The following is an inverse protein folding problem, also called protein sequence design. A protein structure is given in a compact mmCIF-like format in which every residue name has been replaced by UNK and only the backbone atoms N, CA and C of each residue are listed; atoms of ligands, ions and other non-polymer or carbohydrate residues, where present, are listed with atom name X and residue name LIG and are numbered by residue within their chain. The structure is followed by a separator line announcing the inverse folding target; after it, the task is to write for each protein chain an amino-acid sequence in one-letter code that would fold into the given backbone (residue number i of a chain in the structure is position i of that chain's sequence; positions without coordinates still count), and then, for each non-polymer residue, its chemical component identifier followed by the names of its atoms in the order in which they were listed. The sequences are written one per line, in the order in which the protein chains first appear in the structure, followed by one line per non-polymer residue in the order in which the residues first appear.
data_IF_537385407775
#
_entry.id   IF_537385407775
#
_cell.length_a   1.000
_cell.length_b   1.000
_cell.length_c   1.000
_cell.angle_alpha   90.00
_cell.angle_beta   90.00
_cell.angle_gamma   90.00
#
_symmetry.space_group_name_H-M   'P 1'
#
loop_
_entity.id
_entity.type
_entity.pdbx_description
1 polymer ?
#
# COMPACT_ATOMS: atom_id res chain seq x y z
N UNK A 1 -20.34 -6.99 -13.28
CA UNK A 1 -19.52 -6.91 -11.51
C UNK A 1 -20.27 -5.22 -11.21
N UNK A 2 -20.36 -4.73 -10.21
CA UNK A 2 -20.37 -3.83 -9.26
C UNK A 2 -19.07 -3.10 -8.72
N UNK A 3 -18.34 -2.78 -9.95
CA UNK A 3 -17.78 -1.41 -9.45
C UNK A 3 -17.78 -0.66 -8.57
N UNK A 4 -18.56 -0.59 -7.20
CA UNK A 4 -18.69 0.66 -6.19
C UNK A 4 -16.56 0.64 -6.34
N UNK A 5 -16.32 1.46 -7.34
CA UNK A 5 -15.05 2.13 -6.78
C UNK A 5 -15.35 3.21 -5.60
N UNK A 6 -14.70 2.41 -4.65
CA UNK A 6 -14.96 3.53 -2.94
C UNK A 6 -13.87 4.48 -3.65
N UNK A 7 -14.64 5.86 -3.47
CA UNK A 7 -14.80 6.69 -3.57
C UNK A 7 -13.95 7.36 -2.53
N UNK A 8 -13.92 6.88 -0.80
CA UNK A 8 -13.52 7.27 -0.02
C UNK A 8 -11.73 7.09 -0.18
N UNK A 9 -11.09 8.52 0.16
CA UNK A 9 -9.68 7.81 0.58
C UNK A 9 -9.18 7.87 1.70
N UNK A 10 -8.22 7.21 1.73
CA UNK A 10 -7.79 6.26 3.37
C UNK A 10 -6.64 6.99 3.52
N UNK A 11 -7.07 7.60 5.06
CA UNK A 11 -5.79 8.02 5.86
C UNK A 11 -5.43 7.20 7.04
N UNK A 12 -4.12 7.81 7.44
CA UNK A 12 -3.75 6.97 8.61
C UNK A 12 -4.47 7.24 9.89
N UNK A 13 -5.42 8.48 10.12
CA UNK A 13 -6.42 8.92 11.34
C UNK A 13 -7.56 8.22 11.08
N UNK A 14 -7.84 7.26 9.80
CA UNK A 14 -8.89 6.29 9.45
C UNK A 14 -8.19 5.12 9.67
N UNK A 15 -7.18 4.48 9.61
CA UNK A 15 -6.51 3.52 9.83
C UNK A 15 -6.56 3.43 11.71
N UNK A 16 -6.24 4.64 12.41
CA UNK A 16 -6.25 4.59 13.86
C UNK A 16 -7.70 4.48 14.31
N UNK A 17 -8.58 5.26 13.65
CA UNK A 17 -10.23 5.00 14.22
C UNK A 17 -10.43 3.46 13.60
N UNK A 18 -10.28 2.94 12.64
CA UNK A 18 -9.86 1.40 12.54
C UNK A 18 -9.81 0.87 13.43
N UNK A 19 -8.63 0.56 13.84
CA UNK A 19 -7.88 0.09 14.84
C UNK A 19 -8.59 -0.47 16.28
N UNK A 20 -8.72 1.59 16.71
CA UNK A 20 -9.63 1.23 17.82
C UNK A 20 -10.88 0.55 17.70
N UNK A 21 -11.76 1.19 16.96
CA UNK A 21 -13.46 0.08 16.80
C UNK A 21 -13.11 -1.82 16.64
N UNK A 22 -11.88 -1.71 15.91
CA UNK A 22 -11.84 -3.65 15.47
C UNK A 22 -10.57 -4.17 16.48
N UNK A 23 -10.53 -3.54 17.66
CA UNK A 23 -9.21 -3.92 19.11
C UNK A 23 -8.99 -5.07 19.32
N UNK A 24 -10.43 -5.67 18.55
CA UNK A 24 -10.66 -7.86 18.99
C UNK A 24 -9.59 -8.52 17.74
N UNK A 25 -9.56 -7.56 16.41
CA UNK A 25 -9.57 -8.66 15.24
C UNK A 25 -7.99 -7.99 14.52
N UNK A 26 -8.15 -8.42 13.26
CA UNK A 26 -7.11 -7.54 13.06
C UNK A 26 -6.97 -6.59 12.34
N UNK A 27 -6.14 -5.77 12.94
CA UNK A 27 -6.04 -4.35 12.65
C UNK A 27 -4.86 -4.00 11.65
N UNK A 28 -4.00 -4.46 11.23
CA UNK A 28 -2.82 -4.11 10.06
C UNK A 28 -2.91 -3.36 8.63
N UNK A 29 -2.42 -2.84 7.96
CA UNK A 29 -2.37 -1.52 7.16
C UNK A 29 -3.74 -2.43 5.86
N UNK A 30 -3.29 -3.80 6.30
CA UNK A 30 -3.91 -4.44 5.01
C UNK A 30 -5.11 -5.03 5.04
N UNK A 31 -5.65 -4.59 6.20
CA UNK A 31 -6.97 -5.39 6.85
C UNK A 31 -8.21 -3.82 6.49
N UNK A 32 -7.31 -2.73 6.80
CA UNK A 32 -8.00 -1.47 6.58
C UNK A 32 -7.87 -0.89 4.91
N UNK A 33 -7.08 -1.07 4.30
CA UNK A 33 -6.68 -0.11 3.01
C UNK A 33 -6.13 -1.44 2.20
N UNK A 34 -7.00 -1.92 0.67
CA UNK A 34 -7.11 -2.83 -0.21
C UNK A 34 -6.38 -2.55 -1.11
N UNK A 35 -5.82 -3.52 -2.01
CA UNK A 35 -5.05 -2.94 -3.39
C UNK A 35 -6.36 -2.55 -3.89
N UNK A 36 -5.71 -1.20 -4.70
CA UNK A 36 -6.88 -0.35 -5.48
C UNK A 36 -7.26 0.51 -4.90
N UNK A 37 -7.28 0.92 -3.73
CA UNK A 37 -7.92 2.18 -2.74
C UNK A 37 -6.79 3.44 -2.75
N UNK A 38 -7.03 4.27 -2.87
CA UNK A 38 -6.98 5.48 -3.19
C UNK A 38 -6.34 5.83 -1.63
N UNK A 39 -5.35 6.30 -1.52
CA UNK A 39 -4.83 6.99 -0.07
C UNK A 39 -4.01 8.47 -0.28
N UNK A 40 -4.33 9.16 0.66
CA UNK A 40 -3.39 10.66 0.74
C UNK A 40 -2.07 10.88 1.20
N UNK A 41 -1.65 11.99 1.30
CA UNK A 41 -0.17 12.30 1.45
C UNK A 41 0.14 11.66 2.97
N UNK A 42 -0.80 11.72 3.74
CA UNK A 42 -0.57 11.50 5.10
C UNK A 42 0.13 10.39 5.06
N UNK A 43 -0.52 8.77 4.34
CA UNK A 43 -0.31 7.79 4.30
C UNK A 43 0.78 7.82 3.73
N UNK A 44 1.24 8.31 2.60
CA UNK A 44 2.51 8.26 1.86
C UNK A 44 4.03 9.20 2.57
N UNK A 45 3.25 10.18 2.92
CA UNK A 45 4.50 10.27 4.12
C UNK A 45 4.98 9.63 5.55
N UNK A 46 3.68 9.06 6.33
CA UNK A 46 4.13 8.24 6.85
C UNK A 46 4.65 6.69 6.72
N UNK A 47 4.51 5.52 5.97
CA UNK A 47 5.02 5.16 4.81
C UNK A 47 6.75 4.89 4.59
N UNK A 48 6.47 6.74 4.35
CA UNK A 48 8.08 6.79 3.72
C UNK A 48 9.15 7.06 4.48
N UNK A 49 8.32 7.70 5.55
CA UNK A 49 9.28 7.73 7.10
C UNK A 49 9.42 6.84 8.25
N UNK A 50 9.10 5.41 7.76
CA UNK A 50 8.88 4.40 8.60
C UNK A 50 10.75 3.82 8.42
N UNK A 51 11.06 3.79 7.60
CA UNK A 51 12.49 3.36 6.80
C UNK A 51 12.97 3.38 5.53
N UNK A 52 14.53 3.82 5.42
CA UNK A 52 14.72 3.98 3.95
C UNK A 52 13.89 2.94 3.20
N UNK A 53 13.16 3.31 1.95
CA UNK A 53 12.40 3.06 1.37
C UNK A 53 13.56 1.40 0.28
N UNK A 54 12.63 0.62 -0.02
CA UNK A 54 13.61 -0.25 -0.61
C UNK A 54 13.65 0.54 -2.10
N UNK A 55 12.39 0.89 -3.36
CA UNK A 55 12.59 1.46 -3.86
C UNK A 55 11.38 2.97 -3.54
N UNK A 56 12.00 3.98 -4.37
CA UNK A 56 11.42 4.96 -4.14
C UNK A 56 11.87 6.06 -5.99
N UNK A 57 10.91 6.21 -6.12
CA UNK A 57 10.76 6.95 -7.54
C UNK A 57 9.75 7.75 -8.06
N UNK A 58 9.46 8.31 -8.93
CA UNK A 58 8.61 9.75 -8.94
C UNK A 58 7.33 9.30 -9.31
N UNK A 59 7.05 7.84 -9.33
CA UNK A 59 5.89 7.15 -9.49
C UNK A 59 5.44 6.29 -8.70
N UNK A 60 6.37 5.54 -8.06
CA UNK A 60 6.79 4.43 -7.25
C UNK A 60 7.28 4.41 -5.90
N UNK A 61 6.46 4.32 -4.71
CA UNK A 61 6.92 3.75 -3.19
C UNK A 61 6.85 2.34 -2.91
N UNK A 62 8.18 2.03 -2.59
CA UNK A 62 7.89 0.49 -1.58
C UNK A 62 9.02 0.73 -0.31
N UNK A 63 7.74 0.15 0.56
CA UNK A 63 7.89 0.61 1.99
C UNK A 63 9.23 -0.05 1.89
N UNK A 64 10.47 0.00 3.33
CA UNK A 64 11.70 -0.32 3.39
C UNK A 64 11.36 -2.02 3.84
N UNK A 65 10.69 -1.81 4.69
CA UNK A 65 11.04 -3.52 5.38
C UNK A 65 9.49 -4.43 4.55
N UNK A 66 10.62 -5.86 4.43
CA UNK A 66 9.59 -6.91 3.65
C UNK A 66 8.62 -7.62 4.43
N UNK A 67 7.34 -7.41 3.66
CA UNK A 67 6.09 -7.99 4.65
C UNK A 67 6.09 -9.35 4.20
N UNK A 68 6.50 -9.97 3.00
CA UNK A 68 6.91 -11.77 3.25
C UNK A 68 7.81 -12.09 2.25
N UNK A 69 7.55 -12.92 1.59
CA UNK A 69 8.41 -14.06 0.83
C UNK A 69 7.33 -14.80 -0.10
N UNK A 70 7.59 -14.94 -1.19
CA UNK A 70 6.95 -15.83 -2.22
C UNK A 70 7.69 -15.98 -3.12
N UNK A 71 6.99 -17.13 -3.85
CA UNK A 71 7.75 -17.83 -5.22
C UNK A 71 7.19 -16.57 -6.34
N UNK A 72 8.19 -15.91 -6.51
CA UNK A 72 7.82 -15.44 -8.23
C UNK A 72 8.11 -16.30 -9.43
N UNK A 73 6.65 -16.59 -9.62
CA UNK A 73 7.17 -17.70 -10.90
C UNK A 73 7.52 -17.16 -12.24
N UNK A 74 8.07 -15.96 -12.83
CA UNK A 74 8.48 -14.74 -13.46
C UNK A 74 9.98 -15.70 -13.62
N UNK A 75 10.57 -15.73 -12.28
CA UNK A 75 11.92 -15.68 -12.06
C UNK A 75 12.81 -16.87 -11.44
N UNK A 76 11.32 -18.21 -10.90
CA UNK A 76 11.45 -18.89 -10.37
C UNK A 76 11.92 -19.07 -9.07
N UNK A 77 12.17 -18.17 -8.16
CA UNK A 77 13.10 -17.63 -7.21
C UNK A 77 11.51 -17.61 -5.89
N UNK A 78 11.97 -17.67 -4.67
CA UNK A 78 11.67 -16.70 -3.85
C UNK A 78 12.03 -15.64 -3.38
N UNK A 79 10.83 -14.64 -3.40
CA UNK A 79 11.50 -13.01 -2.98
C UNK A 79 10.83 -12.21 -2.76
N UNK A 80 11.54 -11.44 -1.69
CA UNK A 80 10.27 -10.61 -0.66
C UNK A 80 9.33 -9.99 -1.42
N UNK A 81 8.63 -9.33 -0.52
CA UNK A 81 6.96 -8.52 -1.77
C UNK A 81 7.31 -7.65 -0.51
N UNK A 82 6.78 -6.18 -0.87
CA UNK A 82 7.13 -5.12 -0.03
C UNK A 82 5.67 -4.48 0.14
N UNK A 83 5.01 -3.95 0.59
CA UNK A 83 3.84 -2.81 1.07
C UNK A 83 3.83 -1.89 -0.19
N UNK A 84 3.42 -1.23 -1.67
CA UNK A 84 4.00 -0.66 -2.78
C UNK A 84 2.30 0.36 -2.97
N UNK A 85 3.11 1.38 -3.04
CA UNK A 85 2.33 2.49 -3.64
C UNK A 85 2.55 3.39 -4.58
N UNK A 86 1.71 3.16 -5.96
CA UNK A 86 1.72 3.94 -7.24
C UNK A 86 1.06 5.80 -7.00
N UNK A 87 2.11 6.33 -7.44
CA UNK A 87 1.25 7.84 -7.87
C UNK A 87 0.63 7.74 -8.92
N UNK A 88 -1.06 8.32 -8.63
CA UNK A 88 -2.24 9.01 -9.00
C UNK A 88 -2.32 10.20 -10.31
N UNK A 89 -1.62 10.90 -9.28
CA UNK A 89 -2.04 12.09 -9.72
C UNK A 89 -2.27 13.45 -8.68
N UNK A 90 -2.19 14.62 -9.10
CA UNK A 90 -2.47 15.66 -8.00
C UNK A 90 -4.22 16.40 -8.26
N UNK A 91 -4.99 16.44 -7.41
CA UNK A 91 -6.17 16.85 -7.37
C UNK A 91 -6.37 18.20 -5.96
N UNK A 92 -6.78 19.68 -6.27
CA UNK A 92 -7.04 20.37 -5.18
C UNK A 92 -5.42 21.07 -4.68
N UNK A 93 -4.48 20.53 -5.23
CA UNK A 93 -3.04 20.93 -4.32
C UNK A 93 -2.46 19.73 -3.82
N UNK A 94 -3.29 18.71 -3.41
CA UNK A 94 -3.43 17.59 -2.38
C UNK A 94 -2.59 16.27 -3.44
N UNK A 95 -1.37 15.18 -3.37
CA UNK A 95 -1.36 14.40 -3.91
C UNK A 95 -1.70 13.32 -3.40
N UNK A 96 -2.66 12.10 -4.41
CA UNK A 96 -2.79 10.84 -4.36
C UNK A 96 -1.99 9.30 -4.85
N UNK A 97 -2.10 8.53 -4.14
CA UNK A 97 -1.47 7.46 -4.27
C UNK A 97 -2.56 6.39 -4.28
N UNK A 98 -2.12 5.19 -5.14
CA UNK A 98 -3.17 3.72 -5.25
C UNK A 98 -1.52 2.96 -4.10
N UNK A 99 -3.10 2.03 -3.34
CA UNK A 99 -2.08 1.25 -2.42
C UNK A 99 -1.79 -0.30 -3.80
N UNK A 100 -0.91 -0.37 -4.33
CA UNK A 100 -0.78 -1.36 -4.78
C UNK A 100 -0.75 -3.05 -3.99
N UNK A 101 -0.96 -3.08 -2.87
CA UNK A 101 -0.69 -4.35 -2.51
C UNK A 101 0.60 -4.77 -1.97
N UNK A 102 0.80 -5.87 -1.56
CA UNK A 102 2.56 -6.46 -1.72
C UNK A 102 2.85 -6.64 -2.66
N UNK A 103 4.00 -6.09 -3.30
CA UNK A 103 4.37 -6.49 -4.80
C UNK A 103 6.35 -6.95 -4.04
N UNK A 104 6.41 -7.45 -5.66
CA UNK A 104 7.94 -7.98 -5.89
C UNK A 104 8.69 -6.70 -5.80
N UNK A 105 9.83 -6.30 -5.57
CA UNK A 105 10.38 -5.33 -5.66
C UNK A 105 10.43 -4.85 -7.37
N UNK A 106 10.02 -3.51 -7.04
CA UNK A 106 10.32 -2.77 -8.75
C UNK A 106 8.47 -3.35 -9.18
N UNK A 107 7.90 -3.79 -8.97
CA UNK A 107 6.60 -4.40 -9.38
C UNK A 107 5.31 -3.44 -8.71
N UNK A 108 4.32 -3.62 -9.53
CA UNK A 108 3.38 -2.94 -8.82
C UNK A 108 1.90 -4.02 -8.93
N UNK A 109 2.29 -5.29 -9.43
CA UNK A 109 1.19 -6.22 -9.24
C UNK A 109 1.11 -6.96 -7.75
N UNK A 110 -0.10 -6.93 -6.72
CA UNK A 110 -0.51 -7.22 -5.95
C UNK A 110 0.00 -8.90 -5.68
N UNK A 111 0.46 -9.27 -4.66
CA UNK A 111 0.62 -10.78 -4.91
C UNK A 111 0.10 -11.44 -3.89
N UNK A 112 -1.20 -11.91 -4.33
CA UNK A 112 -1.98 -12.61 -3.46
C UNK A 112 -1.41 -13.91 -3.06
N UNK A 113 -1.55 -14.36 -1.74
CA UNK A 113 -1.31 -15.53 -1.41
C UNK A 113 -1.95 -17.02 -1.75
#
# INVERSE_FOLDING_TARGET
MNLTTNTEIKTIKGWEKYADEHSRENTDWGAYCKPGDIVGEDVYDYFLNILPPRTLTQSLLQVGEPHSHMMNQKTGKYQATYATFETVGKNDGAMFYRYCGNCFAGETENITQ
#
